data_IF_236192697856
#
_entry.id   IF_236192697856
#
_cell.length_a   1.000
_cell.length_b   1.000
_cell.length_c   1.000
_cell.angle_alpha   90.00
_cell.angle_beta   90.00
_cell.angle_gamma   90.00
#
_symmetry.space_group_name_H-M   'P 1'
#
loop_
_entity.id
_entity.type
_entity.pdbx_description
1 polymer ?
#
# COMPACT_ATOMS: atom_id res chain seq x y z
N UNK A 1 9.75 20.56 42.91
CA UNK A 1 9.37 20.73 41.72
C UNK A 1 8.95 19.19 41.88
N UNK A 2 7.52 19.29 42.19
CA UNK A 2 6.73 18.06 41.74
C UNK A 2 7.08 17.43 40.65
N UNK A 3 7.68 16.31 40.55
CA UNK A 3 7.56 15.15 39.13
C UNK A 3 5.97 15.04 38.37
N UNK A 4 5.57 15.62 37.78
CA UNK A 4 3.75 15.63 37.51
C UNK A 4 3.92 14.07 36.83
N UNK A 5 3.53 13.03 37.36
CA UNK A 5 3.60 11.72 36.69
C UNK A 5 2.57 11.96 35.36
N UNK A 6 1.46 12.40 35.62
CA UNK A 6 0.32 12.57 34.66
C UNK A 6 0.85 13.18 33.39
N UNK A 7 2.25 13.98 33.25
CA UNK A 7 2.31 13.66 31.35
C UNK A 7 2.71 12.80 30.95
N UNK A 8 3.72 11.85 31.55
CA UNK A 8 3.96 10.69 31.01
C UNK A 8 2.80 9.42 30.48
N UNK A 9 1.69 9.26 31.67
CA UNK A 9 0.91 8.15 31.20
C UNK A 9 -0.58 8.69 30.31
N UNK A 10 -0.10 10.43 29.96
CA UNK A 10 -1.34 11.01 28.86
C UNK A 10 -0.45 10.54 27.15
N UNK A 11 0.52 10.25 27.53
CA UNK A 11 1.59 10.16 26.24
C UNK A 11 1.52 8.67 25.64
N UNK A 12 0.76 7.93 26.76
CA UNK A 12 0.68 6.53 26.41
C UNK A 12 -0.19 6.08 25.82
N UNK A 13 -1.42 6.87 25.56
CA UNK A 13 -2.63 6.70 24.69
C UNK A 13 -2.62 7.14 23.58
N UNK A 14 -1.56 7.98 22.71
CA UNK A 14 -1.58 8.12 21.54
C UNK A 14 -0.77 7.46 20.79
N UNK A 15 -0.82 6.38 20.76
CA UNK A 15 -0.46 5.33 20.12
C UNK A 15 -1.22 5.65 18.65
N UNK A 16 -0.75 6.12 17.47
CA UNK A 16 -1.53 6.44 16.29
C UNK A 16 -2.17 4.73 16.19
N UNK A 17 -3.22 4.46 16.35
CA UNK A 17 -3.49 3.38 15.32
C UNK A 17 -4.09 3.44 13.51
N UNK A 18 -2.95 2.94 13.64
CA UNK A 18 -2.56 2.10 12.32
C UNK A 18 -3.34 1.19 12.34
N UNK A 19 -4.34 1.40 11.17
CA UNK A 19 -5.54 0.47 11.15
C UNK A 19 -5.14 -0.92 10.47
N UNK A 20 -5.59 -2.40 11.06
CA UNK A 20 -4.62 -3.45 10.35
C UNK A 20 -4.20 -3.41 9.23
N UNK A 21 -5.06 -2.81 8.27
CA UNK A 21 -4.38 -2.44 7.09
C UNK A 21 -2.67 -1.81 7.00
N UNK A 22 -2.71 -0.75 7.53
CA UNK A 22 -1.33 -0.21 8.05
C UNK A 22 -0.10 -0.73 8.91
N UNK A 23 -0.48 -2.09 10.06
CA UNK A 23 0.15 -2.91 10.59
C UNK A 23 0.94 -3.29 9.60
N UNK A 24 0.04 -3.90 8.84
CA UNK A 24 0.08 -5.27 7.56
C UNK A 24 0.75 -4.90 6.68
N UNK A 25 1.22 -3.56 6.40
CA UNK A 25 1.79 -2.50 5.51
C UNK A 25 3.26 -2.68 5.90
N UNK A 26 2.94 -1.93 7.19
CA UNK A 26 4.30 -2.17 7.94
C UNK A 26 4.93 -3.13 8.29
N UNK A 27 4.40 -4.26 8.49
CA UNK A 27 5.37 -5.68 8.57
C UNK A 27 5.49 -6.30 7.15
N UNK A 28 5.22 -6.09 6.18
CA UNK A 28 5.51 -6.10 4.28
C UNK A 28 6.96 -5.30 4.64
N UNK A 29 6.78 -4.27 4.86
CA UNK A 29 7.76 -3.13 4.85
C UNK A 29 9.03 -3.55 5.74
N UNK A 30 8.70 -4.36 6.71
CA UNK A 30 10.09 -4.78 7.71
C UNK A 30 10.66 -6.31 7.08
N UNK A 31 9.76 -6.71 6.78
CA UNK A 31 10.17 -7.84 5.72
C UNK A 31 10.85 -7.75 4.47
N UNK A 32 10.72 -6.56 3.68
CA UNK A 32 11.85 -6.68 3.08
C UNK A 32 10.76 -6.47 1.56
N UNK A 33 9.33 -6.89 1.82
CA UNK A 33 8.76 -7.84 0.84
C UNK A 33 8.43 -6.22 -0.23
N UNK A 34 9.13 -5.33 -0.37
CA UNK A 34 8.92 -3.81 -1.34
C UNK A 34 8.82 -4.81 -2.98
N UNK A 35 9.84 -5.56 -3.24
CA UNK A 35 9.65 -6.47 -4.65
C UNK A 35 8.33 -6.70 -4.78
N UNK A 36 7.12 -6.90 -4.22
CA UNK A 36 5.72 -7.28 -4.08
C UNK A 36 5.47 -6.18 -5.25
N UNK A 37 5.38 -4.70 -4.84
CA UNK A 37 4.76 -3.53 -4.81
C UNK A 37 4.85 -3.52 -6.80
N UNK A 38 6.66 -3.60 -7.35
CA UNK A 38 6.32 -3.66 -9.11
C UNK A 38 5.73 -4.87 -9.49
N UNK A 39 5.44 -6.03 -8.94
CA UNK A 39 5.01 -7.19 -9.15
C UNK A 39 3.32 -6.87 -9.59
N UNK A 40 3.04 -6.38 -8.50
CA UNK A 40 1.14 -5.88 -8.27
C UNK A 40 0.82 -4.85 -9.15
N UNK A 41 1.84 -3.87 -9.55
CA UNK A 41 1.58 -2.69 -10.38
C UNK A 41 1.43 -3.28 -12.15
N UNK A 42 2.72 -4.36 -12.55
CA UNK A 42 3.07 -5.15 -13.95
C UNK A 42 1.46 -5.54 -14.05
N UNK A 43 1.01 -6.71 -12.71
CA UNK A 43 -0.31 -7.24 -12.93
C UNK A 43 -1.78 -6.30 -13.11
N UNK A 44 -1.37 -5.64 -12.66
CA UNK A 44 -2.78 -4.50 -12.49
C UNK A 44 -2.61 -4.11 -14.06
N UNK A 45 -1.37 -3.71 -14.68
CA UNK A 45 -1.43 -2.92 -15.77
C UNK A 45 -1.82 -3.89 -17.18
N UNK A 46 -1.36 -5.30 -16.84
CA UNK A 46 -2.00 -6.55 -17.67
C UNK A 46 -3.15 -6.42 -17.46
N UNK A 47 -4.01 -6.83 -16.24
CA UNK A 47 -5.27 -6.41 -15.94
C UNK A 47 -6.38 -5.55 -16.83
N UNK A 48 -5.58 -4.13 -16.52
CA UNK A 48 -6.27 -2.85 -17.35
C UNK A 48 -6.00 -3.07 -18.69
N UNK A 49 -4.76 -3.66 -19.44
CA UNK A 49 -4.72 -4.06 -20.69
C UNK A 49 -5.70 -4.23 -21.41
N UNK A 50 -6.15 -5.98 -20.10
CA UNK A 50 -7.04 -7.20 -20.58
C UNK A 50 -8.29 -6.42 -20.73
N UNK A 51 -8.86 -6.12 -20.08
CA UNK A 51 -10.34 -5.27 -19.63
C UNK A 51 -10.39 -3.94 -21.26
N UNK A 52 -8.49 -3.48 -21.35
CA UNK A 52 -9.52 -2.26 -22.69
C UNK A 52 -8.89 -3.26 -23.96
N UNK A 53 -8.73 -4.37 -23.87
CA UNK A 53 -8.38 -5.19 -24.93
C UNK A 53 -9.48 -5.68 -25.65
N UNK A 54 -10.71 -6.08 -24.62
CA UNK A 54 -12.08 -6.60 -24.95
C UNK A 54 -12.93 -5.29 -25.39
N UNK A 55 -12.85 -4.17 -25.42
CA UNK A 55 -13.14 -2.93 -25.80
C UNK A 55 -12.50 -2.47 -27.17
N UNK A 56 -13.50 -1.51 -27.53
CA UNK A 56 -13.16 -1.04 -28.61
C UNK A 56 -11.85 -0.07 -28.86
N UNK A 57 -10.79 -0.32 -28.15
CA UNK A 57 -9.76 0.32 -28.05
C UNK A 57 -8.56 -0.56 -28.34
N UNK A 58 -9.08 -2.36 -28.82
CA UNK A 58 -8.54 -3.23 -28.85
C UNK A 58 -7.61 -2.77 -30.36
N UNK A 59 -7.86 -2.07 -31.70
CA UNK A 59 -6.92 -1.80 -32.48
C UNK A 59 -5.81 -0.71 -32.32
N UNK A 60 -5.71 -0.66 -31.14
CA UNK A 60 -4.74 0.88 -30.53
C UNK A 60 -3.70 0.10 -29.50
N UNK A 61 -4.38 -0.95 -29.04
CA UNK A 61 -3.13 -1.90 -28.40
C UNK A 61 -1.94 -2.79 -29.38
N UNK A 62 -2.76 -3.03 -30.20
CA UNK A 62 -2.10 -3.90 -31.29
C UNK A 62 -0.91 -2.62 -32.14
N UNK A 63 -1.11 -1.37 -32.07
CA UNK A 63 -0.02 -0.82 -32.73
C UNK A 63 1.24 -0.69 -31.64
N UNK A 64 1.44 -0.95 -30.74
CA UNK A 64 2.73 -1.23 -29.51
C UNK A 64 3.03 -1.98 -29.96
N UNK A 65 3.01 -3.19 -30.70
CA UNK A 65 3.70 -4.54 -31.06
C UNK A 65 4.23 -4.45 -32.41
#
# INVERSE_FOLDING_TARGET
>A
MEYDKRTEFEKTGEQKDIGLFGEFVGMMKQNGKYWLIPIILILLLFGVLIILGSSAAAPFIYTLF
#
